data_IF_850451567291
#
_entry.id   IF_850451567291
#
_cell.length_a   1.000
_cell.length_b   1.000
_cell.length_c   1.000
_cell.angle_alpha   90.00
_cell.angle_beta   90.00
_cell.angle_gamma   90.00
#
_symmetry.space_group_name_H-M   'P 1'
#
loop_
_entity.id
_entity.type
_entity.pdbx_description
1 polymer ?
#
# COMPACT_ATOMS: atom_id res chain seq x y z
N UNK A 1 12.10 -19.08 23.66
CA UNK A 1 13.21 -19.13 24.02
C UNK A 1 13.78 -17.19 24.23
N UNK A 2 13.18 -15.95 25.18
CA UNK A 2 13.43 -14.83 25.00
C UNK A 2 15.00 -14.65 25.16
N UNK A 3 16.26 -14.26 24.21
CA UNK A 3 16.99 -13.89 23.91
C UNK A 3 17.58 -12.36 25.02
N UNK A 4 18.74 -12.43 25.71
CA UNK A 4 19.31 -11.47 26.12
C UNK A 4 20.59 -11.23 25.21
N UNK A 5 20.23 -9.62 24.80
CA UNK A 5 20.81 -9.26 23.62
C UNK A 5 21.93 -7.99 24.63
N UNK A 6 23.07 -7.50 24.04
CA UNK A 6 23.89 -6.25 24.46
C UNK A 6 23.71 -5.33 22.95
N UNK A 7 23.42 -4.20 23.50
CA UNK A 7 23.91 -3.25 22.52
C UNK A 7 24.70 -3.00 21.26
N UNK A 8 25.81 -3.98 21.49
CA UNK A 8 26.92 -4.49 20.39
C UNK A 8 26.32 -5.65 19.47
N UNK A 9 25.59 -6.39 20.49
CA UNK A 9 24.78 -7.46 19.45
C UNK A 9 23.85 -6.81 18.28
N UNK A 10 22.72 -5.99 18.89
CA UNK A 10 21.92 -5.30 18.39
C UNK A 10 23.02 -4.96 17.09
N UNK A 11 23.73 -3.88 17.05
CA UNK A 11 23.88 -3.20 16.01
C UNK A 11 24.93 -3.43 14.92
N UNK A 12 25.37 -5.11 15.04
CA UNK A 12 25.58 -6.31 14.08
C UNK A 12 24.51 -6.30 12.81
N UNK A 13 23.24 -6.02 13.10
CA UNK A 13 22.15 -6.06 12.47
C UNK A 13 21.42 -4.76 11.69
N UNK A 14 22.27 -3.89 11.03
CA UNK A 14 22.16 -3.02 10.48
C UNK A 14 21.68 -2.44 8.98
N UNK A 15 21.67 -3.34 8.52
CA UNK A 15 21.38 -3.78 6.94
C UNK A 15 19.70 -4.13 6.47
N UNK A 16 19.40 -3.56 5.74
CA UNK A 16 17.60 -4.15 5.05
C UNK A 16 17.25 -5.53 5.13
N UNK A 17 18.34 -6.23 4.81
CA UNK A 17 18.25 -7.76 4.59
C UNK A 17 18.79 -8.33 6.23
N UNK A 18 19.12 -7.79 7.31
CA UNK A 18 19.97 -8.00 8.81
C UNK A 18 19.33 -6.80 9.74
N UNK A 19 18.08 -6.56 10.28
CA UNK A 19 18.11 -5.75 10.86
C UNK A 19 17.06 -5.46 12.74
N UNK A 20 18.32 -5.26 13.25
CA UNK A 20 17.06 -5.62 14.23
C UNK A 20 17.37 -3.82 15.20
N UNK A 21 16.64 -4.12 16.18
CA UNK A 21 16.23 -2.40 17.07
C UNK A 21 15.92 -2.34 18.00
N UNK A 22 16.44 -1.39 18.78
CA UNK A 22 15.79 -1.90 20.24
C UNK A 22 14.14 -0.55 20.86
N UNK A 23 13.13 -0.96 21.38
CA UNK A 23 12.48 0.06 21.91
C UNK A 23 11.87 -0.13 23.23
N UNK A 24 12.16 0.68 23.87
CA UNK A 24 11.97 0.46 25.39
C UNK A 24 12.87 -0.94 26.23
N UNK A 25 13.84 -1.11 25.81
CA UNK A 25 15.02 -2.08 26.21
C UNK A 25 14.41 -3.47 25.75
N UNK A 26 13.38 -3.42 25.12
CA UNK A 26 13.16 -4.42 24.01
C UNK A 26 13.92 -4.88 22.56
N UNK A 27 14.64 -6.02 22.21
CA UNK A 27 14.84 -6.35 20.86
C UNK A 27 14.16 -6.70 20.05
N UNK A 28 13.62 -6.00 19.24
CA UNK A 28 13.13 -6.52 17.67
C UNK A 28 13.65 -6.65 16.50
N UNK A 29 13.68 -8.39 16.10
CA UNK A 29 13.86 -8.17 14.59
C UNK A 29 12.90 -7.81 13.88
N UNK A 30 13.20 -7.23 12.99
CA UNK A 30 12.46 -6.15 12.17
C UNK A 30 13.06 -6.56 10.37
N UNK A 31 13.67 -7.60 10.70
CA UNK A 31 14.63 -7.92 8.73
C UNK A 31 12.88 -8.43 8.02
N UNK A 32 12.27 -9.26 8.21
CA UNK A 32 10.91 -9.68 7.62
C UNK A 32 9.88 -8.73 7.32
N UNK A 33 10.14 -7.54 8.47
CA UNK A 33 9.28 -6.34 8.21
C UNK A 33 9.15 -5.13 7.59
N UNK A 34 10.80 -4.95 7.18
CA UNK A 34 11.20 -3.69 6.33
C UNK A 34 10.79 -3.39 5.34
N UNK A 35 10.56 -3.59 4.19
CA UNK A 35 9.96 -3.29 3.03
C UNK A 35 8.21 -3.60 3.24
N UNK A 36 7.99 -3.73 4.72
CA UNK A 36 6.04 -4.10 4.42
C UNK A 36 5.70 -2.45 5.68
N UNK A 37 7.08 -1.92 5.76
CA UNK A 37 6.94 -0.60 7.04
C UNK A 37 5.87 0.67 6.43
N UNK A 38 4.99 0.99 7.17
CA UNK A 38 3.92 1.75 6.34
C UNK A 38 4.59 3.51 5.79
N UNK A 39 5.79 3.60 6.71
CA UNK A 39 6.43 4.49 7.14
C UNK A 39 7.37 4.55 5.78
N UNK A 40 7.70 3.65 5.01
CA UNK A 40 8.89 3.08 3.81
C UNK A 40 9.65 2.51 4.76
N UNK A 41 10.94 1.68 4.48
CA UNK A 41 11.88 1.18 4.38
C UNK A 41 13.13 1.91 5.07
N UNK A 42 13.56 2.87 4.58
CA UNK A 42 14.51 4.39 4.62
C UNK A 42 14.00 4.75 6.16
N UNK A 43 13.10 4.29 7.07
CA UNK A 43 13.08 5.15 8.20
C UNK A 43 13.22 3.91 8.95
N UNK A 44 13.03 2.83 8.90
CA UNK A 44 13.53 2.11 9.62
C UNK A 44 15.20 2.03 9.69
N UNK A 45 15.63 1.71 8.55
CA UNK A 45 17.23 1.69 8.32
C UNK A 45 17.60 2.68 8.61
N UNK A 46 17.59 4.23 8.93
CA UNK A 46 17.85 5.36 9.58
C UNK A 46 18.60 4.76 10.95
N UNK A 47 17.71 3.81 11.86
CA UNK A 47 17.71 3.54 13.06
C UNK A 47 17.83 1.67 13.51
N UNK A 48 18.83 1.40 12.28
CA UNK A 48 18.68 0.15 11.99
C UNK A 48 20.42 -0.24 12.76
N UNK A 49 20.21 -1.34 13.69
CA UNK A 49 21.19 -1.62 14.81
C UNK A 49 21.39 -0.79 16.12
N UNK A 50 19.94 0.08 16.33
CA UNK A 50 20.01 1.27 17.31
C UNK A 50 19.01 1.29 18.34
N UNK A 51 18.94 1.87 18.72
CA UNK A 51 17.40 2.48 19.92
C UNK A 51 16.85 3.46 19.05
N UNK A 52 15.44 2.86 18.73
CA UNK A 52 14.82 3.66 18.36
C UNK A 52 13.37 3.88 19.13
N UNK A 53 13.49 3.68 20.43
CA UNK A 53 12.65 3.80 21.48
C UNK A 53 11.95 5.63 21.31
N UNK A 54 12.86 6.54 20.49
CA UNK A 54 12.73 7.98 20.97
C UNK A 54 11.50 7.92 19.53
N UNK A 55 11.87 7.95 18.31
CA UNK A 55 11.79 7.93 17.10
C UNK A 55 10.25 7.14 17.15
N UNK A 56 10.38 5.65 17.53
CA UNK A 56 8.99 4.78 17.88
C UNK A 56 7.95 5.41 18.20
N UNK A 57 8.64 6.43 19.71
CA UNK A 57 7.31 7.21 20.43
C UNK A 57 6.88 8.81 19.73
N UNK A 58 8.00 9.36 19.09
CA UNK A 58 7.25 10.64 18.64
C UNK A 58 6.79 10.28 17.16
N UNK A 59 6.57 9.29 16.82
CA UNK A 59 5.81 9.17 15.50
C UNK A 59 4.33 8.57 15.96
N UNK A 60 4.40 8.70 17.39
CA UNK A 60 2.46 7.92 17.45
C UNK A 60 2.07 6.93 16.48
N UNK A 61 2.47 5.69 17.14
CA UNK A 61 2.58 4.62 15.79
C UNK A 61 0.99 3.92 16.96
N UNK A 62 0.07 3.53 16.28
CA UNK A 62 -1.10 2.86 16.25
C UNK A 62 -0.88 1.63 17.29
N UNK A 63 -2.13 1.03 17.65
CA UNK A 63 -2.01 0.05 18.83
C UNK A 63 -2.05 -1.74 17.45
N UNK A 64 -2.03 -0.99 16.35
CA UNK A 64 -1.88 -2.32 15.49
C UNK A 64 -0.41 -2.53 15.29
N UNK A 65 0.50 -1.12 15.50
CA UNK A 65 1.99 -1.16 15.14
C UNK A 65 2.36 -1.92 16.51
N UNK A 66 1.57 -1.38 17.37
CA UNK A 66 2.39 -2.59 18.95
C UNK A 66 2.01 -3.79 18.77
N UNK A 67 0.91 -4.39 18.06
CA UNK A 67 0.72 -5.84 18.03
C UNK A 67 1.73 -6.31 16.44
N UNK A 68 1.85 -5.42 15.74
CA UNK A 68 3.14 -5.95 14.78
C UNK A 68 4.64 -5.97 15.31
N UNK A 69 4.61 -5.21 16.21
CA UNK A 69 5.94 -4.94 16.98
C UNK A 69 5.78 -6.14 17.89
N UNK A 70 5.14 -6.79 18.51
CA UNK A 70 4.88 -7.65 19.77
C UNK A 70 5.42 -8.60 19.04
N UNK A 71 4.99 -9.56 17.51
CA UNK A 71 5.11 -10.10 16.69
C UNK A 71 6.78 -10.52 16.21
N UNK A 72 7.96 -9.23 16.44
CA UNK A 72 8.69 -9.07 16.19
C UNK A 72 9.97 -9.18 17.14
N UNK A 73 9.13 -9.32 18.36
CA UNK A 73 10.09 -9.70 19.83
C UNK A 73 10.58 -10.61 19.40
N UNK A 74 12.48 -10.57 19.98
CA UNK A 74 13.48 -11.37 19.93
C UNK A 74 14.25 -11.60 21.49
N UNK A 75 13.91 -10.53 21.86
CA UNK A 75 14.92 -10.27 22.96
C UNK A 75 14.70 -9.34 23.87
N UNK A 76 15.22 -8.93 25.47
CA UNK A 76 15.51 -7.85 25.96
C UNK A 76 16.81 -7.49 26.14
N UNK A 77 17.12 -6.27 26.10
CA UNK A 77 18.72 -5.39 26.18
C UNK A 77 18.79 -6.21 28.02
N UNK A 78 20.58 -6.32 27.34
CA UNK A 78 20.97 -6.50 29.09
C UNK A 78 21.63 -5.13 29.38
N UNK A 79 20.53 -4.05 30.64
CA UNK A 79 21.30 -3.70 31.19
C UNK A 79 22.56 -3.44 31.90
N UNK A 80 23.17 -4.37 32.47
CA UNK A 80 24.24 -4.52 32.66
C UNK A 80 25.43 -4.14 32.47
N UNK A 81 25.28 -4.09 30.90
CA UNK A 81 26.70 -3.24 30.21
C UNK A 81 26.46 -2.49 29.56
N UNK A 82 27.69 -1.30 30.15
CA UNK A 82 27.48 0.24 29.86
C UNK A 82 27.71 0.32 28.43
N UNK A 83 27.62 1.49 27.72
CA UNK A 83 28.05 1.81 26.54
C UNK A 83 29.78 2.04 27.01
N UNK A 84 30.66 1.41 26.17
CA UNK A 84 31.85 1.77 26.10
C UNK A 84 32.57 2.03 24.75
N UNK A 85 32.83 3.56 24.72
CA UNK A 85 33.13 4.38 23.56
C UNK A 85 34.11 3.16 22.67
N UNK A 86 33.71 2.83 21.85
CA UNK A 86 34.48 2.25 20.53
C UNK A 86 34.79 3.53 19.78
N UNK A 87 35.89 4.30 20.34
CA UNK A 87 36.67 4.84 19.32
C UNK A 87 37.96 3.73 19.05
N UNK A 88 37.97 3.59 17.82
CA UNK A 88 39.32 2.40 17.50
C UNK A 88 39.33 1.29 17.59
N UNK A 89 39.55 0.03 16.82
CA UNK A 89 40.45 -0.07 16.42
C UNK A 89 39.80 -1.58 15.31
N UNK A 90 39.89 -1.11 14.24
CA UNK A 90 40.56 -1.95 12.83
C UNK A 90 41.65 -1.52 12.14
N UNK A 91 42.81 -1.83 12.13
CA UNK A 91 43.61 -0.99 11.24
C UNK A 91 43.52 -2.19 10.38
N UNK A 92 42.97 -2.17 9.08
CA UNK A 92 42.88 -3.04 7.65
C UNK A 92 44.07 -2.76 6.90
N UNK A 93 44.99 -3.20 6.89
CA UNK A 93 46.08 -3.21 5.80
C UNK A 93 45.64 -2.44 4.77
N UNK A 94 46.56 -1.67 3.82
CA UNK A 94 46.60 -1.24 2.38
C UNK A 94 47.18 -2.14 1.49
N UNK A 95 46.72 -2.60 0.92
CA UNK A 95 47.64 -3.72 -0.37
C UNK A 95 47.53 -2.78 -1.44
N UNK A 96 48.73 -1.90 -1.87
CA UNK A 96 48.85 -1.32 -2.80
C UNK A 96 48.44 -2.89 -4.33
N UNK A 97 47.76 -1.79 -4.73
CA UNK A 97 47.94 -2.91 -6.30
C UNK A 97 47.93 -1.79 -7.39
N UNK A 98 49.43 -2.28 -8.15
CA UNK A 98 50.10 -1.49 -9.10
C UNK A 98 49.11 -1.91 -10.25
N UNK A 99 49.16 -1.43 -11.25
CA UNK A 99 48.31 -1.06 -12.80
C UNK A 99 49.23 -1.77 -13.60
N UNK A 100 48.70 -3.00 -13.88
CA UNK A 100 49.20 -3.24 -14.82
C UNK A 100 48.78 -3.25 -16.40
N UNK A 101 49.33 -2.94 -17.13
CA UNK A 101 49.23 -2.54 -18.96
C UNK A 101 48.81 -3.30 -19.49
N UNK A 102 47.44 -3.30 -20.06
CA UNK A 102 47.28 -3.88 -21.29
C UNK A 102 47.32 -3.39 -22.96
N UNK A 103 48.18 -2.99 -23.40
CA UNK A 103 48.01 -2.56 -24.90
C UNK A 103 47.75 -3.63 -25.90
N UNK A 104 46.84 -3.23 -26.60
CA UNK A 104 46.99 -3.65 -28.14
C UNK A 104 45.50 -4.38 -28.65
N UNK A 105 44.62 -3.79 -29.00
CA UNK A 105 43.34 -4.27 -29.65
C UNK A 105 43.19 -3.09 -30.53
N UNK A 106 42.99 -3.28 -32.06
CA UNK A 106 43.02 -1.92 -32.83
C UNK A 106 41.50 -1.70 -33.23
N UNK A 107 40.66 -0.70 -33.23
CA UNK A 107 39.68 -0.54 -33.93
C UNK A 107 39.02 -1.02 -35.23
N UNK A 108 37.56 -1.70 -35.38
CA UNK A 108 37.29 -2.06 -36.51
C UNK A 108 36.50 -0.70 -37.61
N UNK A 109 36.87 -1.49 -38.85
CA UNK A 109 36.80 -0.25 -39.55
C UNK A 109 35.06 0.12 -39.91
N UNK A 110 35.00 1.21 -40.45
CA UNK A 110 33.63 2.12 -41.41
C UNK A 110 32.85 0.98 -42.04
N UNK A 111 32.15 0.74 -42.16
CA UNK A 111 30.93 0.03 -43.26
C UNK A 111 30.54 0.39 -43.46
N UNK A 112 29.30 0.78 -44.82
CA UNK A 112 28.50 1.27 -45.08
C UNK A 112 27.31 0.48 -44.92
N UNK A 113 26.33 1.37 -44.24
CA UNK A 113 24.86 0.91 -45.00
C UNK A 113 24.32 0.06 -45.64
N UNK A 114 23.47 -0.69 -44.74
CA UNK A 114 21.87 -1.23 -45.43
C UNK A 114 20.92 -1.20 -44.85
N UNK A 115 19.93 -0.56 -45.33
CA UNK A 115 18.20 -0.21 -44.34
C UNK A 115 17.98 -1.61 -44.28
N UNK A 116 17.21 -1.78 -43.04
CA UNK A 116 16.82 -3.19 -42.02
C UNK A 116 15.15 -2.94 -42.93
N UNK A 117 14.83 -4.21 -42.99
CA UNK A 117 13.40 -4.48 -43.39
C UNK A 117 12.54 -4.57 -42.39
N UNK A 118 11.58 -3.67 -42.40
CA UNK A 118 10.11 -3.71 -41.62
C UNK A 118 10.29 -4.94 -40.87
N UNK A 119 10.86 -4.62 -39.57
CA UNK A 119 10.77 -5.77 -38.35
C UNK A 119 9.15 -5.41 -37.61
N UNK A 120 8.33 -5.96 -37.95
CA UNK A 120 7.17 -5.72 -37.19
C UNK A 120 7.25 -5.28 -35.37
N UNK A 121 6.98 -4.17 -35.33
CA UNK A 121 7.30 -4.21 -33.70
C UNK A 121 6.68 -4.39 -32.67
N UNK A 122 6.74 -5.27 -32.05
CA UNK A 122 6.06 -5.93 -31.09
C UNK A 122 5.81 -4.76 -29.71
N UNK A 123 5.02 -4.16 -29.90
CA UNK A 123 4.98 -2.93 -28.37
C UNK A 123 4.97 -3.51 -27.43
N UNK A 124 6.02 -3.67 -27.13
CA UNK A 124 6.41 -4.13 -25.37
C UNK A 124 5.76 -3.03 -24.92
N UNK A 125 4.30 -3.54 -23.35
CA UNK A 125 3.77 -2.40 -22.98
C UNK A 125 4.98 -1.66 -22.15
N UNK A 126 5.06 -1.14 -22.39
CA UNK A 126 6.21 0.00 -21.43
C UNK A 126 5.37 0.38 -20.73
N UNK A 127 5.27 -0.37 -18.93
CA UNK A 127 4.77 -0.23 -18.04
C UNK A 127 5.71 1.46 -17.48
N UNK A 128 4.83 2.28 -17.24
CA UNK A 128 5.42 3.81 -16.84
C UNK A 128 5.57 3.82 -15.06
N UNK A 129 4.89 2.84 -14.25
CA UNK A 129 4.70 2.71 -13.11
C UNK A 129 6.41 2.12 -12.36
N UNK A 130 7.31 2.34 -11.87
CA UNK A 130 8.43 2.27 -10.88
C UNK A 130 8.48 1.36 -9.75
N UNK A 131 8.72 0.35 -9.32
CA UNK A 131 8.37 0.23 -7.73
C UNK A 131 9.29 1.25 -6.95
N UNK A 132 10.28 1.22 -7.10
CA UNK A 132 11.36 2.14 -6.19
C UNK A 132 11.54 3.18 -6.23
N UNK A 133 11.38 3.63 -7.95
CA UNK A 133 11.59 5.09 -8.41
C UNK A 133 10.45 6.01 -8.41
N UNK A 134 10.47 7.39 -7.52
CA UNK A 134 9.32 8.08 -7.81
C UNK A 134 9.62 8.92 -9.11
N UNK A 135 8.39 9.31 -9.65
CA UNK A 135 8.12 9.82 -10.65
C UNK A 135 7.20 10.61 -10.89
N UNK A 136 7.28 11.74 -11.48
CA UNK A 136 6.28 12.86 -11.63
C UNK A 136 4.98 12.96 -12.16
N UNK A 137 3.53 12.76 -12.12
CA UNK A 137 2.96 12.96 -13.00
C UNK A 137 1.92 14.34 -13.12
N UNK A 138 1.85 14.61 -14.07
CA UNK A 138 1.30 16.07 -14.03
C UNK A 138 -0.31 15.89 -13.91
N UNK A 139 -1.17 16.85 -12.72
CA UNK A 139 -2.60 16.88 -12.44
C UNK A 139 -3.40 17.92 -14.12
N UNK A 140 -3.87 16.80 -14.62
CA UNK A 140 -5.10 17.47 -15.62
C UNK A 140 -6.15 17.49 -15.55
N UNK A 141 -7.04 17.30 -14.33
CA UNK A 141 -8.24 17.53 -14.16
C UNK A 141 -8.63 17.51 -12.64
N UNK A 142 -9.43 18.18 -12.22
CA UNK A 142 -9.81 17.98 -10.95
C UNK A 142 -11.07 18.07 -10.76
N UNK A 143 -12.30 16.79 -10.49
CA UNK A 143 -13.22 16.51 -10.44
C UNK A 143 -14.30 17.31 -8.68
N UNK A 144 -14.54 17.80 -8.70
CA UNK A 144 -15.25 17.92 -7.01
C UNK A 144 -16.32 17.46 -6.65
N UNK A 145 -16.48 16.03 -5.90
CA UNK A 145 -17.54 15.05 -5.66
C UNK A 145 -18.05 15.59 -4.59
N UNK A 146 -17.53 15.87 -4.00
CA UNK A 146 -18.65 16.06 -2.57
C UNK A 146 -17.83 17.39 -2.16
N UNK A 147 -18.08 18.25 -0.66
CA UNK A 147 -17.29 18.91 0.06
C UNK A 147 -15.76 18.82 0.13
N UNK A 148 -15.74 17.48 0.44
CA UNK A 148 -14.31 17.08 0.68
C UNK A 148 -13.56 15.66 -0.11
N UNK A 149 -14.44 15.63 -1.19
CA UNK A 149 -13.56 14.51 -2.05
C UNK A 149 -13.87 15.05 -3.47
N UNK A 150 -12.97 14.90 -4.20
CA UNK A 150 -12.26 15.41 -5.50
C UNK A 150 -12.04 14.00 -5.77
N UNK A 151 -12.26 13.33 -7.27
CA UNK A 151 -10.92 13.02 -8.34
C UNK A 151 -10.09 13.94 -8.93
N UNK A 152 -8.96 13.74 -9.20
CA UNK A 152 -7.84 13.87 -9.61
C UNK A 152 -7.20 12.98 -10.57
N UNK A 153 -7.13 13.59 -11.96
CA UNK A 153 -6.75 13.24 -12.70
C UNK A 153 -5.57 13.45 -13.31
N UNK A 154 -4.90 12.72 -13.40
CA UNK A 154 -3.33 12.79 -13.83
C UNK A 154 -2.55 12.12 -15.24
N UNK A 155 -1.66 12.73 -15.70
CA UNK A 155 -1.46 12.65 -17.41
C UNK A 155 -0.33 11.91 -17.20
N UNK A 156 -0.02 10.58 -18.42
CA UNK A 156 0.66 9.57 -18.42
C UNK A 156 1.73 10.85 -19.89
N UNK A 157 3.24 9.93 -19.66
CA UNK A 157 4.00 10.11 -20.67
C UNK A 157 3.14 10.30 -22.05
N UNK A 158 2.38 9.13 -22.88
CA UNK A 158 1.52 9.74 -24.08
C UNK A 158 0.29 8.89 -24.02
N UNK A 159 -0.85 9.55 -24.69
CA UNK A 159 -2.09 9.05 -24.82
C UNK A 159 -2.21 7.88 -24.69
N UNK A 160 -1.58 6.82 -25.29
CA UNK A 160 -1.39 5.28 -25.42
C UNK A 160 -0.40 4.58 -24.53
N UNK A 161 0.29 5.25 -23.36
CA UNK A 161 0.86 5.10 -22.55
C UNK A 161 -0.30 4.12 -21.32
N UNK A 162 0.34 3.01 -20.89
CA UNK A 162 -0.54 2.45 -20.09
C UNK A 162 0.23 2.53 -18.38
N UNK A 163 -0.40 2.79 -17.42
CA UNK A 163 -0.01 3.21 -15.83
C UNK A 163 0.81 1.87 -15.53
N UNK A 164 0.25 0.43 -15.43
CA UNK A 164 1.15 -0.53 -15.48
C UNK A 164 0.74 -0.84 -14.08
N UNK A 165 -0.23 -0.62 -13.12
CA UNK A 165 -0.55 -1.15 -11.75
C UNK A 165 -1.63 -2.48 -12.03
N UNK A 166 -1.06 -3.51 -11.41
CA UNK A 166 -1.70 -4.74 -11.38
C UNK A 166 -2.62 -4.59 -10.26
N UNK A 167 -4.01 -5.15 -10.76
CA UNK A 167 -5.28 -5.08 -10.33
C UNK A 167 -5.31 -6.10 -8.42
N UNK A 168 -5.39 -4.86 -7.74
CA UNK A 168 -5.10 -4.97 -6.27
C UNK A 168 -3.95 -4.53 -5.37
N UNK A 169 -3.43 -4.16 -7.09
CA UNK A 169 -2.12 -3.63 -5.69
C UNK A 169 -2.09 -1.72 -6.07
N UNK A 170 -1.57 -0.99 -4.94
CA UNK A 170 -1.62 0.21 -5.27
C UNK A 170 -0.86 1.20 -5.33
N UNK A 171 -0.11 2.67 -5.10
CA UNK A 171 0.38 3.07 -5.72
C UNK A 171 0.82 4.05 -4.37
N UNK A 172 2.31 4.67 -3.93
CA UNK A 172 2.71 5.01 -2.78
C UNK A 172 2.92 6.94 -3.60
N UNK A 173 2.07 7.94 -2.96
CA UNK A 173 2.50 9.27 -3.16
C UNK A 173 3.01 9.75 -2.29
N UNK A 174 4.30 10.63 -2.95
CA UNK A 174 5.19 11.55 -1.71
C UNK A 174 5.03 12.68 -2.03
N UNK A 175 5.57 13.37 -0.43
CA UNK A 175 5.79 14.75 -0.69
C UNK A 175 6.71 15.23 0.42
N UNK A 176 7.21 16.50 0.09
CA UNK A 176 7.99 16.85 1.41
C UNK A 176 7.59 18.41 2.12
N UNK A 177 7.26 18.30 2.67
CA UNK A 177 6.06 18.39 4.06
C UNK A 177 7.06 19.75 4.53
N UNK A 178 6.63 21.10 4.90
CA UNK A 178 7.27 22.34 5.31
C UNK A 178 6.95 21.92 7.21
N UNK A 179 8.26 21.72 7.95
CA UNK A 179 7.58 21.49 9.45
C UNK A 179 7.68 22.83 10.18
N UNK A 180 7.49 22.59 11.68
CA UNK A 180 7.25 24.17 12.17
C UNK A 180 8.71 24.42 12.71
N UNK A 181 9.38 23.44 13.12
CA UNK A 181 10.77 23.92 12.98
C UNK A 181 11.81 24.63 12.14
N UNK A 182 10.85 25.01 10.45
CA UNK A 182 11.67 24.92 9.47
C UNK A 182 12.70 24.17 8.55
N UNK A 183 12.48 22.90 9.54
CA UNK A 183 12.67 21.23 8.39
C UNK A 183 11.73 21.12 7.37
N UNK A 184 11.79 20.39 6.10
CA UNK A 184 11.26 19.37 5.55
C UNK A 184 11.21 17.76 5.72
N UNK A 185 10.06 17.50 5.90
CA UNK A 185 9.70 15.48 6.25
C UNK A 185 9.56 15.51 4.98
N UNK A 186 9.81 14.47 3.98
CA UNK A 186 9.12 13.47 3.46
C UNK A 186 7.75 12.68 4.01
N UNK A 187 6.76 12.87 3.39
CA UNK A 187 5.78 12.17 4.22
C UNK A 187 5.24 11.08 2.80
N UNK A 188 4.59 9.93 3.32
CA UNK A 188 4.57 8.72 1.78
C UNK A 188 3.07 8.71 2.17
N UNK A 189 2.41 8.23 1.53
CA UNK A 189 1.20 7.61 1.85
C UNK A 189 0.41 6.22 0.76
N UNK A 190 0.12 5.61 1.06
CA UNK A 190 -0.69 4.97 -0.64
C UNK A 190 -2.37 5.24 -0.56
N UNK A 191 -2.24 5.33 -2.02
CA UNK A 191 -3.42 5.07 -3.03
C UNK A 191 -3.76 4.17 -3.73
N UNK A 192 -4.86 3.93 -4.25
CA UNK A 192 -5.52 2.95 -5.06
C UNK A 192 -6.27 3.86 -6.35
N UNK A 193 -5.19 3.52 -7.36
CA UNK A 193 -6.00 4.63 -8.23
C UNK A 193 -7.80 3.97 -9.05
N UNK A 194 -8.65 4.39 -9.76
CA UNK A 194 -9.83 3.84 -9.62
C UNK A 194 -10.28 3.97 -11.01
N UNK A 195 -9.37 4.59 -12.03
CA UNK A 195 -8.64 4.02 -13.35
C UNK A 195 -8.07 2.87 -13.32
N UNK A 196 -7.66 2.43 -14.77
CA UNK A 196 -7.16 1.09 -14.79
C UNK A 196 -6.27 1.17 -16.38
N UNK A 197 -5.70 0.11 -16.67
CA UNK A 197 -4.82 0.10 -17.88
C UNK A 197 -5.54 -0.08 -19.18
N UNK A 198 -6.64 -0.09 -18.95
CA UNK A 198 -8.11 -0.56 -20.00
C UNK A 198 -8.39 1.14 -20.48
N UNK A 199 -7.91 2.09 -19.88
CA UNK A 199 -8.27 3.76 -20.18
C UNK A 199 -6.58 4.31 -20.17
N UNK A 200 -5.96 4.11 -21.48
CA UNK A 200 -4.86 4.30 -21.19
C UNK A 200 -4.36 6.08 -21.41
N UNK A 201 -3.17 6.82 -21.19
CA UNK A 201 -3.51 8.32 -21.34
C UNK A 201 -3.40 8.91 -19.77
N UNK A 202 -4.00 8.31 -18.88
CA UNK A 202 -4.16 8.88 -17.82
C UNK A 202 -4.12 7.88 -16.57
N UNK A 203 -4.24 8.37 -15.02
CA UNK A 203 -5.02 7.82 -13.99
C UNK A 203 -5.87 8.60 -13.26
N UNK A 204 -6.69 7.92 -12.83
CA UNK A 204 -7.86 8.88 -11.73
C UNK A 204 -7.33 8.13 -9.88
N UNK A 205 -7.39 9.22 -9.09
CA UNK A 205 -6.99 8.71 -8.00
C UNK A 205 -8.58 9.89 -7.14
N UNK A 206 -9.25 9.14 -6.45
CA UNK A 206 -10.75 9.66 -5.25
C UNK A 206 -9.80 9.68 -4.23
N UNK A 207 -9.81 11.05 -3.97
CA UNK A 207 -9.23 11.22 -2.70
C UNK A 207 -10.18 12.00 -1.82
N UNK A 208 -10.49 11.94 -0.64
CA UNK A 208 -11.08 12.71 0.56
C UNK A 208 -9.89 13.51 0.98
N UNK A 209 -10.18 14.75 1.60
CA UNK A 209 -9.64 15.50 1.80
C UNK A 209 -9.83 15.86 3.37
N UNK A 210 -8.98 15.74 4.71
CA UNK A 210 -9.06 15.39 5.77
C UNK A 210 -8.30 16.76 6.66
N UNK A 211 -8.97 17.25 7.38
CA UNK A 211 -8.54 18.55 8.18
C UNK A 211 -6.93 18.18 9.10
N UNK A 212 -6.11 18.58 8.47
CA UNK A 212 -4.87 18.47 9.36
C UNK A 212 -4.03 17.26 8.28
N UNK A 213 -4.65 16.17 7.20
CA UNK A 213 -4.18 15.65 6.54
C UNK A 213 -2.84 15.57 5.64
N UNK A 214 -1.68 14.92 5.96
CA UNK A 214 -0.10 15.47 5.41
C UNK A 214 -0.39 15.53 3.92
N UNK A 215 -0.56 14.27 2.94
CA UNK A 215 -0.52 14.30 1.36
C UNK A 215 -2.27 14.75 0.74
N UNK A 216 -3.30 14.43 1.72
CA UNK A 216 -4.57 15.10 1.60
C UNK A 216 -4.60 16.47 1.11
N UNK A 217 -4.09 17.23 1.90
CA UNK A 217 -3.88 18.56 1.99
C UNK A 217 -2.68 19.33 0.80
N UNK A 218 -1.84 18.60 0.94
CA UNK A 218 -1.15 18.74 -0.27
C UNK A 218 -1.71 18.56 -1.66
N UNK A 219 -2.31 17.47 -2.16
CA UNK A 219 -3.02 17.04 -3.03
C UNK A 219 -4.13 18.14 -3.44
N UNK A 220 -4.84 18.27 -2.25
CA UNK A 220 -5.96 19.40 -2.73
C UNK A 220 -5.86 20.74 -3.03
N UNK A 221 -4.54 21.20 -2.85
CA UNK A 221 -3.65 22.71 -3.15
C UNK A 221 -3.28 22.19 -4.39
N UNK A 222 -3.15 21.18 -5.17
CA UNK A 222 -2.46 21.68 -6.27
C UNK A 222 -3.96 22.42 -7.68
N UNK A 223 -2.77 22.91 -8.39
CA UNK A 223 -3.48 23.60 -9.25
C UNK A 223 -3.15 23.02 -10.61
N UNK A 224 -3.98 22.98 -11.20
CA UNK A 224 -4.19 22.05 -13.36
C UNK A 224 -2.70 22.81 -13.54
N UNK A 225 -1.97 21.71 -13.96
CA UNK A 225 -0.63 21.35 -14.38
C UNK A 225 0.39 21.53 -13.10
N UNK A 226 0.24 21.60 -11.74
CA UNK A 226 0.99 21.22 -10.65
C UNK A 226 1.51 19.34 -11.03
N UNK A 227 2.40 18.83 -10.35
CA UNK A 227 2.86 17.55 -10.47
C UNK A 227 2.31 16.68 -8.75
N UNK A 228 2.19 15.74 -8.92
CA UNK A 228 2.44 14.63 -7.85
C UNK A 228 3.60 14.11 -8.11
N UNK A 229 4.20 13.29 -6.90
CA UNK A 229 5.74 12.44 -6.95
C UNK A 229 4.99 11.07 -6.37
N UNK A 230 4.91 10.06 -7.69
CA UNK A 230 4.56 8.90 -7.22
C UNK A 230 5.76 7.38 -7.52
N UNK A 231 5.20 6.66 -7.02
CA UNK A 231 5.92 5.37 -7.07
C UNK A 231 5.51 3.93 -6.83
N UNK A 232 5.26 3.26 -7.37
CA UNK A 232 4.73 1.72 -7.48
C UNK A 232 4.88 0.67 -8.58
N UNK A 233 4.52 -0.29 -8.61
CA UNK A 233 3.35 -0.84 -7.75
C UNK A 233 3.48 -1.52 -6.26
N UNK A 234 3.16 -1.22 -5.54
CA UNK A 234 3.31 -1.81 -3.88
C UNK A 234 1.68 -2.98 -3.64
N UNK A 235 2.32 -3.46 -2.91
CA UNK A 235 0.85 -4.50 -2.79
C UNK A 235 1.37 -5.85 -2.54
N UNK A 236 0.71 -6.54 -2.06
CA UNK A 236 0.89 -8.39 -2.10
C UNK A 236 -0.63 -9.18 -3.00
N UNK A 237 -1.22 -8.07 -2.94
CA UNK A 237 -2.76 -8.54 -3.96
C UNK A 237 -2.46 -8.77 -5.63
N UNK A 238 -2.86 -9.56 -5.83
CA UNK A 238 -3.27 -9.60 -7.58
C UNK A 238 -3.76 -10.61 -7.77
N UNK A 239 -5.07 -10.08 -8.20
CA UNK A 239 -6.46 -10.65 -9.07
C UNK A 239 -6.42 -11.21 -10.59
N UNK A 240 -6.81 -12.16 -10.09
CA UNK A 240 -6.85 -13.35 -11.69
C UNK A 240 -8.57 -13.68 -11.42
N UNK A 241 -8.64 -13.66 -12.60
CA UNK A 241 -10.36 -14.03 -13.03
C UNK A 241 -10.44 -15.08 -12.34
N UNK A 242 -11.62 -15.65 -11.53
CA UNK A 242 -11.97 -16.59 -11.21
C UNK A 242 -11.04 -17.45 -9.95
N UNK A 243 -10.37 -16.82 -9.14
CA UNK A 243 -8.80 -17.20 -8.21
C UNK A 243 -9.90 -17.82 -6.89
N UNK A 244 -10.73 -16.98 -6.50
CA UNK A 244 -12.23 -17.73 -5.97
C UNK A 244 -13.67 -17.35 -6.07
N UNK A 245 -14.34 -18.32 -5.53
CA UNK A 245 -15.73 -18.50 -6.08
C UNK A 245 -16.01 -17.00 -5.36
N UNK A 246 -16.10 -16.79 -4.45
CA UNK A 246 -16.91 -15.29 -4.03
C UNK A 246 -15.83 -14.44 -2.85
N UNK A 247 -15.93 -13.23 -3.54
CA UNK A 247 -15.26 -12.16 -2.24
C UNK A 247 -16.20 -11.21 -1.19
N UNK A 248 -16.09 -11.40 0.22
CA UNK A 248 -16.60 -10.49 0.86
C UNK A 248 -15.57 -9.39 1.06
N UNK A 249 -16.31 -8.03 0.81
CA UNK A 249 -15.42 -6.99 1.04
C UNK A 249 -16.17 -6.11 2.14
N UNK A 250 -15.14 -5.45 3.29
CA UNK A 250 -15.53 -4.63 4.23
C UNK A 250 -15.07 -3.76 3.70
N UNK A 251 -15.19 -2.42 3.58
CA UNK A 251 -14.97 -1.01 3.33
C UNK A 251 -15.49 0.07 4.03
N UNK A 252 -14.50 0.57 4.59
CA UNK A 252 -14.63 2.11 5.29
C UNK A 252 -14.31 3.35 4.50
N UNK A 253 -14.94 4.59 4.12
CA UNK A 253 -14.62 6.22 3.45
C UNK A 253 -14.23 5.30 2.51
N UNK A 254 -12.51 6.16 2.37
CA UNK A 254 -11.74 6.23 0.59
C UNK A 254 -11.38 4.41 0.72
N UNK A 255 -11.67 3.71 1.68
CA UNK A 255 -11.36 1.88 1.76
C UNK A 255 -11.91 1.35 0.40
N UNK A 256 -12.96 1.98 0.15
CA UNK A 256 -14.23 1.22 -1.19
C UNK A 256 -12.80 1.52 -2.61
N UNK A 257 -11.88 1.97 -2.71
CA UNK A 257 -11.05 2.60 -3.81
C UNK A 257 -10.25 1.00 -4.35
N UNK A 258 -9.50 0.60 -3.40
CA UNK A 258 -9.21 -0.88 -3.81
C UNK A 258 -10.56 -2.29 -3.99
N UNK A 259 -11.46 -2.16 -3.73
CA UNK A 259 -12.47 -3.18 -3.66
C UNK A 259 -13.17 -2.49 -5.04
N UNK A 260 -13.12 -0.84 -5.44
CA UNK A 260 -13.39 -0.80 -6.54
C UNK A 260 -12.87 -1.58 -8.04
N UNK A 261 -11.65 -1.13 -7.59
CA UNK A 261 -10.40 -1.79 -8.60
C UNK A 261 -10.55 -3.59 -9.05
N UNK A 262 -10.83 -4.34 -8.42
CA UNK A 262 -11.45 -5.70 -8.50
C UNK A 262 -12.86 -5.59 -8.85
N UNK A 263 -13.78 -5.34 -8.57
CA UNK A 263 -15.00 -4.92 -8.86
C UNK A 263 -15.31 -5.07 -10.43
N UNK A 264 -14.11 -4.01 -11.04
CA UNK A 264 -14.21 -3.10 -12.11
C UNK A 264 -13.81 -4.29 -12.84
N UNK A 265 -12.00 -5.05 -12.85
CA UNK A 265 -11.78 -6.42 -13.00
C UNK A 265 -12.88 -7.29 -13.39
N UNK A 266 -13.05 -7.61 -12.28
CA UNK A 266 -14.63 -8.81 -12.54
C UNK A 266 -15.32 -8.41 -13.33
N UNK A 267 -15.97 -6.99 -13.81
CA UNK A 267 -17.01 -6.69 -14.61
C UNK A 267 -16.93 -6.59 -15.98
N UNK A 268 -15.30 -6.59 -16.47
CA UNK A 268 -14.64 -6.77 -17.54
C UNK A 268 -14.48 -7.73 -18.01
N UNK A 269 -14.29 -8.49 -16.87
CA UNK A 269 -13.73 -10.28 -17.59
C UNK A 269 -15.49 -11.11 -16.99
N UNK A 270 -16.29 -10.76 -17.21
CA UNK A 270 -17.41 -11.54 -17.56
C UNK A 270 -17.54 -12.01 -18.37
N UNK A 271 -17.44 -11.28 -19.64
CA UNK A 271 -17.80 -11.53 -20.99
C UNK A 271 -16.65 -12.67 -21.43
N UNK A 272 -15.20 -12.28 -20.61
CA UNK A 272 -14.45 -13.88 -20.76
C UNK A 272 -14.18 -15.10 -19.98
N UNK A 273 -15.76 -15.42 -18.80
CA UNK A 273 -15.85 -16.04 -18.02
C UNK A 273 -15.60 -16.18 -16.83
N UNK A 274 -15.03 -14.60 -16.31
CA UNK A 274 -14.90 -14.39 -14.73
C UNK A 274 -16.98 -14.92 -14.19
N UNK A 275 -16.71 -15.87 -13.27
CA UNK A 275 -17.82 -16.04 -12.72
C UNK A 275 -17.64 -15.50 -11.06
N UNK A 276 -16.57 -14.83 -10.83
CA UNK A 276 -16.47 -14.47 -8.94
C UNK A 276 -17.21 -13.39 -9.08
N UNK A 277 -18.29 -13.72 -7.44
CA UNK A 277 -19.40 -13.19 -7.24
C UNK A 277 -18.93 -11.98 -6.44
N UNK A 278 -19.29 -11.28 -5.68
CA UNK A 278 -19.05 -10.00 -4.69
C UNK A 278 -20.39 -10.04 -3.89
N UNK A 279 -19.70 -9.84 -2.25
CA UNK A 279 -20.91 -9.86 -1.19
C UNK A 279 -19.92 -8.01 -0.65
N UNK A 280 -20.26 -7.17 -1.05
CA UNK A 280 -19.57 -5.83 -0.12
C UNK A 280 -20.76 -5.31 1.29
N UNK A 281 -20.20 -5.05 2.07
CA UNK A 281 -20.46 -3.95 3.31
C UNK A 281 -19.64 -2.79 2.96
N UNK A 282 -20.56 -1.48 2.74
CA UNK A 282 -19.43 0.03 2.74
C UNK A 282 -19.88 0.84 4.09
N UNK A 283 -19.12 1.08 4.96
CA UNK A 283 -19.28 1.85 6.23
C UNK A 283 -18.91 3.28 5.80
N UNK A 284 -20.01 4.19 6.48
CA UNK A 284 -19.82 5.41 6.35
C UNK A 284 -20.14 6.47 7.76
N UNK A 285 -20.08 7.87 7.81
CA UNK A 285 -20.62 7.96 8.87
C UNK A 285 -21.82 8.68 8.70
N UNK A 286 -22.27 9.37 8.00
CA UNK A 286 -22.92 10.00 7.07
C UNK A 286 -23.43 9.96 5.68
N UNK A 287 -24.75 9.30 5.46
CA UNK A 287 -24.82 9.22 4.07
C UNK A 287 -24.14 9.75 3.20
N UNK A 288 -24.23 11.30 3.22
CA UNK A 288 -23.49 12.17 2.07
C UNK A 288 -22.05 11.69 2.43
N UNK A 289 -21.42 10.35 3.01
CA UNK A 289 -20.10 10.33 2.47
C UNK A 289 -19.80 9.10 1.70
N UNK A 290 -20.94 8.49 1.29
CA UNK A 290 -20.61 7.06 0.38
C UNK A 290 -20.65 7.37 -0.76
N UNK A 291 -19.45 7.05 -0.74
CA UNK A 291 -17.99 7.42 -2.10
C UNK A 291 -18.94 6.54 -3.48
N UNK A 292 -19.02 7.34 -4.54
CA UNK A 292 -19.75 6.69 -5.95
C UNK A 292 -20.95 5.92 -5.44
N UNK A 293 -21.97 6.18 -4.53
CA UNK A 293 -22.96 5.67 -4.16
C UNK A 293 -24.07 5.28 -5.74
N UNK A 294 -24.07 6.06 -6.50
CA UNK A 294 -25.24 6.26 -7.80
C UNK A 294 -24.17 5.07 -8.95
N UNK A 295 -22.77 4.99 -8.23
CA UNK A 295 -21.87 4.33 -9.50
C UNK A 295 -22.40 2.48 -8.82
N UNK A 296 -21.88 2.53 -7.54
CA UNK A 296 -22.08 1.16 -6.54
C UNK A 296 -23.65 0.20 -6.63
N UNK A 297 -24.91 1.44 -6.84
CA UNK A 297 -26.35 1.28 -7.08
C UNK A 297 -26.42 0.78 -8.76
N UNK A 298 -25.65 1.28 -9.52
CA UNK A 298 -25.67 1.29 -10.81
C UNK A 298 -25.02 -0.50 -11.07
N UNK A 299 -24.12 -0.65 -10.39
CA UNK A 299 -23.25 -2.24 -10.33
C UNK A 299 -24.38 -3.12 -9.86
N UNK A 300 -24.72 -3.07 -8.63
CA UNK A 300 -25.77 -3.90 -8.40
C UNK A 300 -27.14 -4.22 -9.01
N UNK A 301 -27.56 -3.61 -10.06
CA UNK A 301 -28.42 -3.47 -11.26
C UNK A 301 -28.66 -3.96 -12.53
N UNK A 302 -26.79 -4.10 -12.35
CA UNK A 302 -26.39 -4.48 -14.00
C UNK A 302 -25.53 -5.82 -13.79
N UNK A 303 -25.41 -6.25 -12.94
CA UNK A 303 -24.69 -7.51 -12.40
C UNK A 303 -25.53 -8.67 -11.26
N UNK A 304 -25.87 -9.19 -11.59
CA UNK A 304 -26.70 -9.63 -10.04
C UNK A 304 -25.90 -10.58 -9.54
N UNK A 305 -24.43 -11.02 -10.17
CA UNK A 305 -23.32 -11.14 -8.97
C UNK A 305 -22.69 -10.00 -7.63
N UNK A 306 -23.00 -9.14 -8.15
CA UNK A 306 -22.73 -8.08 -7.17
C UNK A 306 -23.63 -7.64 -6.15
N UNK A 307 -23.49 -7.54 -5.09
CA UNK A 307 -24.36 -7.25 -3.87
C UNK A 307 -23.27 -5.84 -2.87
N UNK A 308 -24.28 -5.40 -2.77
CA UNK A 308 -23.84 -3.67 -1.48
C UNK A 308 -24.46 -3.67 -0.65
N UNK A 309 -24.05 -3.60 0.58
CA UNK A 309 -25.06 -3.49 2.12
C UNK A 309 -24.13 -1.69 2.33
N UNK A 310 -25.15 -0.72 2.56
CA UNK A 310 -24.51 -0.27 3.10
C UNK A 310 -24.45 0.30 4.90
N UNK A 311 -23.64 0.76 5.82
CA UNK A 311 -23.75 0.79 6.99
C UNK A 311 -23.76 2.16 7.44
N UNK A 312 -24.42 3.00 8.08
CA UNK A 312 -24.39 4.58 8.99
C UNK A 312 -24.05 4.63 9.87
N UNK A 313 -23.25 5.22 10.31
CA UNK A 313 -23.21 5.71 11.69
C UNK A 313 -24.16 6.71 12.02
N UNK A 314 -24.95 7.32 11.55
CA UNK A 314 -25.70 8.75 11.41
C UNK A 314 -26.42 8.63 10.52
N UNK A 315 -27.60 7.27 10.25
CA UNK A 315 -28.37 7.23 9.36
C UNK A 315 -30.00 8.30 9.26
N UNK A 316 -30.15 8.67 8.18
CA UNK A 316 -31.19 9.45 7.66
C UNK A 316 -32.62 8.79 8.01
N UNK A 317 -33.16 9.64 8.33
CA UNK A 317 -34.67 9.10 8.34
C UNK A 317 -35.38 8.51 7.76
N UNK A 318 -35.95 7.03 8.08
CA UNK A 318 -36.01 6.31 6.96
C UNK A 318 -35.02 4.97 6.33
N UNK A 319 -34.02 5.43 7.16
CA UNK A 319 -32.78 4.31 6.41
C UNK A 319 -33.09 3.21 6.87
N UNK A 320 -32.92 2.01 6.20
CA UNK A 320 -33.31 0.79 6.58
C UNK A 320 -32.10 -0.41 5.90
N UNK A 321 -31.41 0.36 5.81
CA UNK A 321 -30.06 -0.75 6.00
C UNK A 321 -29.20 -0.51 7.17
N UNK A 322 -28.40 -1.02 7.18
CA UNK A 322 -27.03 -1.34 8.59
C UNK A 322 -27.09 0.31 9.37
N UNK A 323 -26.83 -0.17 10.37
CA UNK A 323 -26.64 1.27 11.38
C UNK A 323 -25.75 1.32 12.67
N UNK A 324 -24.72 1.88 13.03
CA UNK A 324 -23.66 1.82 13.61
C UNK A 324 -22.43 1.52 12.88
N UNK A 325 -21.50 0.62 13.63
CA UNK A 325 -20.64 0.19 13.22
C UNK A 325 -20.88 -0.96 13.04
N UNK A 326 -19.57 -1.99 11.91
CA UNK A 326 -20.40 -2.71 10.91
C UNK A 326 -19.93 -4.11 12.16
N UNK A 327 -21.71 -4.56 12.39
CA UNK A 327 -21.71 -5.93 13.60
C UNK A 327 -21.00 -7.23 12.79
N UNK A 328 -20.69 -8.39 13.84
CA UNK A 328 -20.69 -9.79 13.95
C UNK A 328 -21.80 -10.21 13.05
N UNK A 329 -23.23 -9.94 13.60
CA UNK A 329 -24.59 -10.44 12.73
C UNK A 329 -24.67 -9.50 11.66
N UNK A 330 -23.76 -8.38 11.12
CA UNK A 330 -24.03 -8.14 9.79
C UNK A 330 -23.29 -8.92 8.90
N UNK A 331 -21.88 -9.15 9.55
CA UNK A 331 -21.18 -10.26 8.50
C UNK A 331 -21.76 -11.38 8.47
N UNK A 332 -22.17 -12.08 9.28
CA UNK A 332 -23.11 -13.37 8.84
C UNK A 332 -24.18 -13.32 8.52
N UNK A 333 -24.94 -12.58 7.97
CA UNK A 333 -25.94 -11.96 7.30
C UNK A 333 -25.54 -11.56 5.78
N UNK A 334 -24.50 -10.98 5.55
CA UNK A 334 -23.98 -10.01 4.39
C UNK A 334 -23.50 -10.75 3.72
N UNK A 335 -22.16 -11.28 4.37
CA UNK A 335 -20.63 -12.16 3.96
C UNK A 335 -21.07 -13.60 3.15
N UNK A 336 -20.27 -14.01 2.45
CA UNK A 336 -20.18 -15.83 2.71
C UNK A 336 -19.63 -16.14 3.78
N UNK A 337 -20.23 -17.15 4.01
CA UNK A 337 -19.80 -17.95 5.24
C UNK A 337 -18.06 -18.01 4.57
N UNK A 338 -16.93 -18.94 5.87
CA UNK A 338 -15.82 -19.13 5.28
C UNK A 338 -15.97 -20.48 4.55
N UNK A 339 -14.90 -20.71 3.51
CA UNK A 339 -14.92 -21.84 2.88
C UNK A 339 -13.38 -21.61 2.40
N UNK A 340 -13.02 -22.77 1.45
CA UNK A 340 -11.83 -22.17 1.01
C UNK A 340 -11.56 -21.99 -0.43
N UNK A 341 -12.81 -21.52 -0.96
CA UNK A 341 -12.83 -20.80 -2.10
C UNK A 341 -13.49 -19.10 -2.34
N UNK A 342 -13.27 -18.78 -0.82
CA UNK A 342 -13.82 -17.54 -0.46
C UNK A 342 -12.72 -16.52 -0.02
N UNK A 343 -12.62 -15.36 0.00
CA UNK A 343 -12.19 -14.81 0.54
C UNK A 343 -12.53 -13.23 0.76
N UNK A 344 -12.16 -12.87 2.18
CA UNK A 344 -12.43 -11.66 2.91
C UNK A 344 -11.46 -10.59 2.64
N UNK A 345 -12.09 -9.38 1.86
CA UNK A 345 -11.19 -8.25 1.83
C UNK A 345 -11.67 -7.33 2.83
N UNK A 346 -10.62 -6.52 3.73
CA UNK A 346 -11.00 -5.60 4.56
C UNK A 346 -10.11 -4.09 3.68
N UNK A 347 -10.36 -2.80 3.90
CA UNK A 347 -9.78 -1.90 3.75
C UNK A 347 -10.44 -0.69 4.50
N UNK A 348 -10.00 0.32 5.23
CA UNK A 348 -10.61 1.42 5.78
C UNK A 348 -9.77 1.95 7.38
N UNK A 349 -10.23 2.51 8.42
CA UNK A 349 -9.64 3.00 9.37
C UNK A 349 -8.89 2.08 10.14
N UNK A 350 -7.74 1.96 10.74
CA UNK A 350 -6.88 0.91 11.35
C UNK A 350 -8.28 0.43 12.29
N UNK A 351 -8.59 1.06 13.11
CA UNK A 351 -9.68 0.51 14.20
C UNK A 351 -10.55 -0.32 13.99
N UNK A 352 -11.21 0.09 12.80
CA UNK A 352 -12.24 -0.41 11.84
C UNK A 352 -11.71 -1.86 11.08
N UNK A 353 -10.14 -1.80 10.76
CA UNK A 353 -9.83 -3.12 10.16
C UNK A 353 -9.19 -4.50 11.44
N UNK A 354 -8.86 -3.42 12.43
CA UNK A 354 -8.29 -4.70 13.66
C UNK A 354 -9.49 -4.63 14.45
N UNK A 355 -10.72 -4.24 13.99
CA UNK A 355 -12.03 -4.74 14.86
C UNK A 355 -12.72 -6.15 13.86
N UNK A 356 -12.21 -5.98 12.03
CA UNK A 356 -12.58 -6.50 11.77
C UNK A 356 -12.36 -7.98 11.51
N UNK A 357 -10.94 -7.95 11.73
CA UNK A 357 -9.84 -9.11 11.81
C UNK A 357 -10.35 -9.87 12.64
N UNK A 358 -10.67 -9.43 13.89
CA UNK A 358 -11.43 -10.15 14.81
C UNK A 358 -12.33 -10.60 14.86
N UNK A 359 -13.50 -9.88 14.25
CA UNK A 359 -14.65 -10.69 14.23
C UNK A 359 -15.04 -11.52 13.00
N UNK A 360 -14.11 -11.31 12.07
CA UNK A 360 -14.15 -12.68 11.13
C UNK A 360 -13.16 -14.06 11.61
N UNK A 361 -12.40 -13.61 12.58
CA UNK A 361 -11.69 -15.20 13.32
C UNK A 361 -13.09 -15.85 14.26
N UNK A 362 -14.18 -15.18 14.87
CA UNK A 362 -14.83 -15.00 16.04
C UNK A 362 -15.57 -16.62 14.83
N UNK A 363 -16.09 -15.68 13.59
CA UNK A 363 -16.85 -16.70 12.71
C UNK A 363 -16.62 -17.81 11.87
N UNK A 364 -15.30 -18.01 12.54
CA UNK A 364 -14.68 -19.28 11.78
C UNK A 364 -13.67 -18.94 10.55
N UNK A 365 -13.17 -17.84 10.04
CA UNK A 365 -12.38 -17.28 9.22
C UNK A 365 -10.99 -17.69 9.49
N UNK A 366 -10.05 -18.12 8.54
CA UNK A 366 -8.94 -18.21 8.99
C UNK A 366 -8.84 -17.19 9.49
N UNK A 367 -7.38 -16.85 10.94
CA UNK A 367 -6.54 -15.96 11.09
C UNK A 367 -5.87 -14.66 10.38
N UNK A 368 -6.43 -13.54 10.41
CA UNK A 368 -5.48 -12.50 9.45
C UNK A 368 -4.36 -12.57 10.25
N UNK A 369 -3.54 -12.05 8.90
CA UNK A 369 -2.17 -11.97 9.48
C UNK A 369 -1.97 -10.50 10.38
N UNK A 370 -1.06 -10.18 10.71
CA UNK A 370 -0.80 -8.76 10.64
C UNK A 370 -0.23 -7.99 9.55
N UNK A 371 -0.01 -8.44 8.52
CA UNK A 371 0.82 -7.92 7.19
C UNK A 371 0.13 -9.14 6.17
N UNK A 372 -1.18 -9.15 5.35
CA UNK A 372 -1.22 -9.87 4.52
C UNK A 372 -0.77 -10.57 3.54
N UNK A 373 -1.20 -11.48 3.07
CA UNK A 373 -0.50 -12.67 2.04
C UNK A 373 -1.70 -12.91 1.37
N UNK A 374 -0.66 -13.01 0.07
CA UNK A 374 -2.24 -13.16 -1.02
C UNK A 374 -2.73 -14.88 -0.98
N UNK A 375 -2.23 -15.92 -0.32
CA UNK A 375 -3.07 -16.42 -0.20
C UNK A 375 -3.86 -16.22 1.02
N UNK A 376 -3.78 -15.95 1.70
CA UNK A 376 -4.66 -15.38 2.98
C UNK A 376 -6.13 -15.23 3.04
N UNK A 377 -7.19 -16.18 4.01
CA UNK A 377 -8.69 -15.98 3.81
C UNK A 377 -8.91 -14.36 3.88
N UNK A 378 -8.37 -13.61 5.04
CA UNK A 378 -8.95 -12.74 4.88
C UNK A 378 -7.33 -11.89 5.35
N UNK A 379 -7.74 -11.08 4.02
CA UNK A 379 -6.58 -9.69 3.60
C UNK A 379 -7.14 -8.58 3.78
N UNK A 380 -6.38 -7.63 4.18
CA UNK A 380 -6.13 -6.26 4.73
C UNK A 380 -5.21 -5.86 3.73
N UNK A 381 -5.77 -4.98 2.96
CA UNK A 381 -5.21 -3.68 1.83
C UNK A 381 -4.02 -2.99 2.55
#
# INVERSE_FOLDING_TARGET
>A
MTQILTPADVQLHNTKEDLYMIINNIVYDATSFVEEHPGGYDVLLEVAGQDATESYIATDHSEEADDILSDLKIGTLDLSVKPTDVKNAVKIDTVEIQPEVIEGIEPPPAVLTQAPAKEDVNVDTIRILKPDIFQEFKLEKKTEISHNVAIYRFTLPSPTSTFGLPIGQHISIGAFLPQPDGSTKEVVRSYTPISGDHQPGFFDLLIKTYPGGAITQHVSALNIGDVIRVRGPKGAFMYTPNMVRRFGMIAGGTGITPMLQIVNAIRRGRAQGDKTQIDLIFANVDEQDILLKEELDALVREDEGIRVNYVLNNPPEGWTSGVGFVSKEMIEKWLPPPASDVKILLCGPPPMVGAMKKITESLGYEKARPVSKLEDQVFAF
#
